data_IF_461074649536
#
_entry.id   IF_461074649536
#
_cell.length_a   1.000
_cell.length_b   1.000
_cell.length_c   1.000
_cell.angle_alpha   90.00
_cell.angle_beta   90.00
_cell.angle_gamma   90.00
#
_symmetry.space_group_name_H-M   'P 1'
#
loop_
_entity.id
_entity.type
_entity.pdbx_description
1 polymer ?
#
# COMPACT_ATOMS: atom_id res chain seq x y z
N UNK A 1 11.68 -27.68 -12.85
CA UNK A 1 11.34 -28.74 -11.83
C UNK A 1 10.00 -28.36 -11.99
N UNK A 2 9.04 -29.29 -11.76
CA UNK A 2 7.53 -29.36 -11.38
C UNK A 2 7.12 -29.26 -10.15
N UNK A 3 6.13 -28.21 -9.65
CA UNK A 3 6.02 -27.65 -8.42
C UNK A 3 5.27 -28.95 -7.92
N UNK A 4 5.11 -29.74 -6.83
CA UNK A 4 4.39 -31.17 -6.27
C UNK A 4 2.77 -30.21 -6.21
N UNK A 5 1.41 -31.35 -6.12
CA UNK A 5 0.37 -30.79 -6.20
C UNK A 5 0.20 -30.04 -4.78
N UNK A 6 0.66 -31.00 -3.56
CA UNK A 6 0.55 -30.32 -2.13
C UNK A 6 1.18 -28.98 -1.58
N UNK A 7 2.07 -28.45 -2.89
CA UNK A 7 2.79 -27.37 -2.19
C UNK A 7 1.50 -26.09 -2.19
N UNK A 8 0.68 -26.34 -2.75
CA UNK A 8 -0.24 -24.96 -3.01
C UNK A 8 -1.08 -24.92 -1.44
N UNK A 9 -1.58 -26.13 -1.33
CA UNK A 9 -2.17 -26.29 0.64
C UNK A 9 -1.27 -25.47 1.61
N UNK A 10 -0.30 -25.79 1.74
CA UNK A 10 0.90 -25.22 2.52
C UNK A 10 1.14 -23.94 2.57
N UNK A 11 1.64 -23.29 0.84
CA UNK A 11 1.63 -21.68 0.80
C UNK A 11 0.25 -21.11 0.90
N UNK A 12 -0.52 -21.44 0.91
CA UNK A 12 -2.11 -20.83 1.48
C UNK A 12 -1.57 -20.72 2.88
N UNK A 13 -1.70 -21.70 3.44
CA UNK A 13 -1.49 -22.24 5.01
C UNK A 13 -0.51 -20.74 5.19
N UNK A 14 0.70 -20.64 5.12
CA UNK A 14 1.78 -19.95 5.45
C UNK A 14 0.98 -18.69 4.59
N UNK A 15 0.46 -18.29 3.59
CA UNK A 15 0.13 -16.80 3.46
C UNK A 15 -0.99 -16.41 4.64
N UNK A 16 -2.21 -17.03 5.08
CA UNK A 16 -2.73 -16.92 5.96
C UNK A 16 -1.92 -16.58 7.35
N UNK A 17 -1.37 -17.15 7.69
CA UNK A 17 -0.33 -17.13 9.20
C UNK A 17 0.00 -15.59 8.10
N UNK A 18 0.45 -15.24 7.79
CA UNK A 18 1.23 -13.99 7.44
C UNK A 18 0.14 -13.25 7.70
N UNK A 19 -0.95 -13.02 6.71
CA UNK A 19 -2.06 -12.18 6.80
C UNK A 19 -2.50 -11.80 8.84
N UNK A 20 -2.64 -13.37 8.81
CA UNK A 20 -3.22 -12.93 10.60
C UNK A 20 -2.26 -12.07 11.39
N UNK A 21 -0.76 -12.26 11.07
CA UNK A 21 0.18 -11.86 12.00
C UNK A 21 0.11 -10.34 11.08
N UNK A 22 0.33 -9.50 9.96
CA UNK A 22 0.29 -8.39 9.21
C UNK A 22 -0.99 -7.86 10.64
N UNK A 23 -2.23 -8.47 10.11
CA UNK A 23 -3.43 -8.09 10.78
C UNK A 23 -2.86 -7.20 11.96
N UNK A 24 -2.76 -8.39 13.18
CA UNK A 24 -2.00 -8.24 14.46
C UNK A 24 -1.49 -7.19 15.05
N UNK A 25 -0.45 -7.28 13.72
CA UNK A 25 0.47 -5.83 13.76
C UNK A 25 0.19 -4.59 13.48
N UNK A 26 -0.84 -4.28 12.61
CA UNK A 26 -1.60 -3.41 12.26
C UNK A 26 -2.65 -2.58 13.32
N UNK A 27 -3.49 -3.93 14.02
CA UNK A 27 -3.95 -3.26 15.32
C UNK A 27 -3.15 -2.59 16.03
N UNK A 28 -2.03 -3.32 16.54
CA UNK A 28 -1.06 -2.61 17.30
C UNK A 28 -0.67 -0.97 17.36
N UNK A 29 -0.26 -1.30 16.01
CA UNK A 29 -0.26 0.47 15.10
C UNK A 29 -0.78 0.93 15.42
N UNK A 30 -2.48 0.63 15.10
CA UNK A 30 -3.27 1.55 15.38
C UNK A 30 -3.58 2.21 16.61
N UNK A 31 -3.36 1.44 17.75
CA UNK A 31 -3.19 1.49 19.18
C UNK A 31 -2.33 2.51 19.75
N UNK A 32 -1.64 2.73 19.02
CA UNK A 32 -0.28 3.85 19.20
C UNK A 32 -0.37 4.91 18.62
N UNK A 33 -1.40 5.19 17.45
CA UNK A 33 -2.19 5.96 16.58
C UNK A 33 -1.20 6.33 15.49
N UNK A 34 -0.44 5.00 14.81
CA UNK A 34 0.15 4.78 13.69
C UNK A 34 -1.38 4.37 12.79
N UNK A 35 -1.36 5.15 12.05
CA UNK A 35 -2.22 5.29 10.53
C UNK A 35 -1.48 4.98 9.63
N UNK A 36 -2.15 3.56 8.77
CA UNK A 36 -1.50 3.46 7.31
C UNK A 36 -2.36 4.25 6.24
N UNK A 37 -1.38 5.25 5.08
CA UNK A 37 -1.78 5.85 4.15
C UNK A 37 -1.42 4.81 3.34
N UNK A 38 -2.99 5.11 2.45
CA UNK A 38 -2.69 3.90 0.69
C UNK A 38 -3.51 4.50 -0.14
N UNK A 39 -3.44 5.61 -0.63
CA UNK A 39 -4.29 6.47 -1.40
C UNK A 39 -4.64 6.47 -2.48
N UNK A 40 -4.85 4.74 -2.93
CA UNK A 40 -5.72 4.57 -4.12
C UNK A 40 -6.43 5.00 -4.73
N UNK A 41 -6.41 5.99 -5.86
CA UNK A 41 -7.33 6.60 -6.36
C UNK A 41 -7.77 8.05 -5.85
N UNK A 42 -7.19 8.34 -4.66
CA UNK A 42 -7.25 9.88 -3.94
C UNK A 42 -6.22 10.70 -4.80
N UNK A 43 -6.51 12.38 -4.82
CA UNK A 43 -5.86 13.10 -5.38
C UNK A 43 -4.29 13.41 -4.44
N UNK A 44 -3.45 13.37 -5.57
CA UNK A 44 -1.88 13.33 -5.11
C UNK A 44 -1.51 14.57 -4.20
N UNK A 45 -0.92 14.00 -3.04
CA UNK A 45 -0.92 15.13 -1.85
C UNK A 45 0.43 14.46 -1.72
N UNK A 46 1.50 15.93 -2.37
CA UNK A 46 2.89 16.06 -2.02
C UNK A 46 3.59 16.21 -0.38
N UNK A 47 2.50 16.47 0.30
CA UNK A 47 2.83 16.65 2.01
C UNK A 47 2.17 15.33 2.41
N UNK A 48 2.06 13.87 1.73
CA UNK A 48 1.70 13.21 2.18
C UNK A 48 2.10 11.73 1.56
N UNK A 49 2.58 12.28 0.32
CA UNK A 49 2.56 10.93 -1.52
C UNK A 49 4.00 11.42 -1.85
N UNK A 50 4.70 10.76 -2.50
CA UNK A 50 6.12 10.90 -2.83
C UNK A 50 5.60 10.13 -4.24
N UNK A 51 5.45 10.98 -5.25
CA UNK A 51 4.89 9.82 -6.46
C UNK A 51 6.40 9.48 -7.19
N UNK A 52 6.74 8.20 -7.82
CA UNK A 52 7.92 7.71 -8.18
C UNK A 52 7.80 7.47 -9.68
N UNK A 53 6.66 7.30 -10.06
CA UNK A 53 6.38 7.81 -11.73
C UNK A 53 5.54 7.95 -11.70
N UNK A 54 5.38 8.42 -13.26
CA UNK A 54 3.83 8.85 -13.52
C UNK A 54 3.66 8.59 -14.98
N UNK A 55 2.34 7.85 -14.85
CA UNK A 55 1.91 7.49 -16.27
C UNK A 55 0.79 8.51 -17.19
N UNK A 56 0.88 8.35 -18.54
CA UNK A 56 0.17 8.89 -19.17
C UNK A 56 -1.27 8.20 -19.67
N UNK A 57 -2.11 8.46 -18.67
CA UNK A 57 -3.66 8.13 -18.76
C UNK A 57 -4.43 8.71 -19.55
N UNK A 58 -4.92 8.76 -20.59
CA UNK A 58 -6.18 10.30 -21.26
C UNK A 58 -7.48 9.75 -20.58
N UNK A 59 -7.81 8.72 -20.09
CA UNK A 59 -9.13 8.19 -19.59
C UNK A 59 -8.82 8.28 -18.11
N UNK A 60 -8.53 9.02 -17.68
CA UNK A 60 -8.23 9.03 -15.89
C UNK A 60 -7.71 10.54 -15.33
N UNK A 61 -8.59 10.42 -14.59
CA UNK A 61 -8.49 11.89 -13.60
C UNK A 61 -7.17 12.42 -13.53
N UNK A 62 -6.35 13.34 -14.02
CA UNK A 62 -4.85 13.96 -13.79
C UNK A 62 -5.11 14.24 -12.07
N UNK A 63 -3.64 14.15 -11.90
CA UNK A 63 -2.62 13.91 -10.59
C UNK A 63 -3.94 13.31 -9.69
N UNK A 64 -4.17 11.87 -10.21
CA UNK A 64 -4.81 11.14 -9.12
C UNK A 64 -3.65 10.00 -9.16
N UNK A 65 -3.35 9.53 -7.69
CA UNK A 65 -2.97 8.07 -7.36
C UNK A 65 -3.30 6.84 -7.97
N UNK A 66 -2.96 6.33 -9.13
CA UNK A 66 -3.11 5.22 -10.09
C UNK A 66 -2.85 3.82 -9.46
N UNK A 67 -1.34 3.91 -8.63
CA UNK A 67 -0.87 2.95 -7.65
C UNK A 67 -0.12 3.60 -6.54
N UNK A 68 -0.39 2.43 -5.62
CA UNK A 68 0.61 2.50 -4.14
C UNK A 68 1.61 1.22 -3.79
N UNK A 69 2.73 1.90 -4.55
CA UNK A 69 4.54 1.10 -4.57
C UNK A 69 4.02 0.65 -3.73
N UNK A 70 3.89 1.53 -2.30
CA UNK A 70 4.68 1.53 -1.02
C UNK A 70 3.40 2.23 0.35
N UNK A 71 2.78 1.44 0.83
CA UNK A 71 2.35 2.03 2.48
C UNK A 71 2.64 3.40 2.67
N UNK A 72 2.45 4.13 3.19
CA UNK A 72 2.69 5.11 3.67
C UNK A 72 2.23 5.01 5.61
N UNK A 73 3.05 5.44 6.56
CA UNK A 73 2.23 5.72 7.67
C UNK A 73 2.62 6.88 8.08
N UNK A 74 1.31 7.77 9.14
CA UNK A 74 1.11 8.25 9.95
C UNK A 74 1.31 8.41 11.24
N UNK A 75 1.94 9.19 12.62
CA UNK A 75 2.27 8.99 13.71
C UNK A 75 1.68 10.43 14.30
N UNK A 76 0.11 10.26 15.37
CA UNK A 76 -0.25 11.11 15.69
C UNK A 76 -0.63 12.44 14.60
N UNK A 77 -1.02 12.00 13.44
CA UNK A 77 -1.33 12.77 11.79
C UNK A 77 -0.12 13.61 11.51
N UNK A 78 1.28 13.45 11.90
CA UNK A 78 2.47 13.30 11.33
C UNK A 78 2.84 12.57 10.29
N UNK A 79 3.28 12.38 9.35
CA UNK A 79 3.83 11.94 8.62
C UNK A 79 5.04 11.28 9.13
N UNK A 80 5.10 9.97 9.59
CA UNK A 80 6.79 8.88 9.33
C UNK A 80 7.32 8.65 8.25
N UNK A 81 6.27 8.58 7.43
CA UNK A 81 7.04 7.93 5.98
C UNK A 81 5.79 8.27 5.07
N UNK A 82 6.27 8.71 3.90
CA UNK A 82 5.03 9.33 2.69
C UNK A 82 5.38 7.60 1.88
N UNK A 83 3.81 7.58 1.16
CA UNK A 83 3.27 6.56 0.39
C UNK A 83 3.92 6.89 -1.09
N UNK A 84 4.81 5.71 -1.47
CA UNK A 84 5.47 6.00 -2.82
C UNK A 84 4.05 5.44 -3.55
N UNK A 85 4.05 6.25 -4.68
CA UNK A 85 2.58 6.39 -5.31
C UNK A 85 2.78 6.49 -6.80
N UNK A 86 2.24 5.57 -7.61
CA UNK A 86 2.35 5.86 -9.57
C UNK A 86 1.45 7.06 -9.45
N UNK A 87 1.30 8.11 -10.23
CA UNK A 87 0.43 8.78 -10.22
C UNK A 87 0.05 9.24 -11.88
N UNK A 88 -1.26 9.57 -12.49
CA UNK A 88 -1.20 9.73 -13.70
C UNK A 88 -1.41 11.35 -14.19
N UNK A 89 -0.53 11.31 -15.04
CA UNK A 89 -0.44 12.31 -15.89
C UNK A 89 -1.21 12.53 -17.22
N UNK A 90 -1.71 13.89 -17.76
CA UNK A 90 -2.40 14.10 -18.91
C UNK A 90 -1.02 13.81 -20.10
#
# INVERSE_FOLDING_TARGET
AAVPPDGSEQVNSLREGVELTLKGFLEVLSRFNVQQISPLGEPFDPQCHEAVATVPQPDSVPNTVMDVMQKGYSLNGRIIRPAMVVVTKN
#
